data_IF_598079986644
#
_entry.id   IF_598079986644
#
_cell.length_a   1.000
_cell.length_b   1.000
_cell.length_c   1.000
_cell.angle_alpha   90.00
_cell.angle_beta   90.00
_cell.angle_gamma   90.00
#
_symmetry.space_group_name_H-M   'P 1'
#
loop_
_entity.id
_entity.type
_entity.pdbx_description
1 polymer ?
#
# COMPACT_ATOMS: atom_id res chain seq x y z
N UNK A 1 3.56 -22.87 11.40
CA UNK A 1 4.05 -22.36 10.86
C UNK A 1 5.48 -22.36 11.01
N UNK A 2 6.44 -22.23 9.80
CA UNK A 2 7.19 -22.52 9.79
C UNK A 2 7.67 -21.38 8.77
N UNK A 3 8.94 -20.45 9.02
CA UNK A 3 9.94 -19.42 8.73
C UNK A 3 11.12 -19.68 8.34
N UNK A 4 11.53 -20.00 7.38
CA UNK A 4 12.73 -19.75 6.52
C UNK A 4 13.87 -18.50 6.31
N UNK A 5 14.64 -17.68 6.75
CA UNK A 5 15.20 -16.37 6.33
C UNK A 5 16.57 -16.51 5.32
N UNK A 6 16.54 -15.89 4.76
CA UNK A 6 17.87 -16.03 3.69
C UNK A 6 17.94 -14.87 3.87
N UNK A 7 19.22 -14.40 3.78
CA UNK A 7 20.06 -13.01 2.84
C UNK A 7 19.95 -11.92 4.58
N UNK A 8 19.50 -12.27 5.79
CA UNK A 8 19.64 -10.88 6.39
C UNK A 8 19.11 -11.78 7.85
N UNK A 9 18.65 -10.64 9.10
CA UNK A 9 18.51 -11.10 10.30
C UNK A 9 17.15 -12.20 9.92
N UNK A 10 17.15 -12.97 11.05
CA UNK A 10 16.35 -14.06 11.23
C UNK A 10 14.91 -13.64 12.18
N UNK A 11 15.58 -12.71 13.28
CA UNK A 11 14.86 -12.74 14.94
C UNK A 11 13.61 -11.85 14.40
N UNK A 12 13.67 -10.70 13.64
CA UNK A 12 12.63 -10.24 13.40
C UNK A 12 11.57 -10.90 12.63
N UNK A 13 12.03 -11.70 11.83
CA UNK A 13 10.41 -12.48 10.89
C UNK A 13 10.63 -13.37 11.83
N UNK A 14 11.54 -14.45 13.32
CA UNK A 14 10.66 -15.27 13.99
C UNK A 14 9.72 -14.60 14.83
N UNK A 15 10.57 -13.65 15.54
CA UNK A 15 9.74 -13.16 16.60
C UNK A 15 8.34 -12.28 16.07
N UNK A 16 7.73 -12.05 14.93
CA UNK A 16 7.10 -11.78 14.11
C UNK A 16 6.26 -13.22 13.87
N UNK A 17 6.98 -14.17 13.62
CA UNK A 17 6.17 -15.57 13.21
C UNK A 17 5.41 -16.09 14.89
N UNK A 18 6.51 -16.05 15.72
CA UNK A 18 5.98 -16.60 16.98
C UNK A 18 4.53 -15.83 17.88
N UNK A 19 4.57 -14.40 17.62
CA UNK A 19 3.49 -13.86 18.21
C UNK A 19 2.49 -13.72 17.12
N UNK A 20 2.61 -13.80 15.86
CA UNK A 20 1.28 -14.09 14.57
C UNK A 20 0.60 -15.69 15.70
N UNK A 21 1.68 -16.73 15.91
CA UNK A 21 1.22 -18.29 16.00
C UNK A 21 0.35 -17.69 17.27
N UNK A 22 0.10 -17.08 18.17
CA UNK A 22 -0.42 -17.19 19.20
C UNK A 22 -2.01 -16.67 19.20
N UNK A 23 -2.65 -16.18 17.92
CA UNK A 23 -3.79 -15.84 17.65
C UNK A 23 -3.82 -16.50 16.18
N UNK A 24 -3.39 -16.74 15.38
CA UNK A 24 -3.59 -16.96 13.90
C UNK A 24 -2.66 -17.73 13.55
N UNK A 25 -2.66 -19.10 12.13
CA UNK A 25 -1.51 -19.74 11.49
C UNK A 25 -1.67 -20.01 10.30
N UNK A 26 -0.31 -20.16 9.50
CA UNK A 26 -0.26 -20.22 8.71
C UNK A 26 0.25 -21.98 8.11
N UNK A 27 -0.65 -22.34 7.02
CA UNK A 27 -0.16 -24.28 6.77
C UNK A 27 0.89 -23.84 5.83
N UNK A 28 0.67 -23.28 5.31
CA UNK A 28 2.03 -23.12 4.13
C UNK A 28 3.87 -22.63 4.92
N UNK A 29 4.37 -22.97 4.70
CA UNK A 29 6.12 -22.27 4.89
C UNK A 29 5.67 -21.28 4.69
N UNK A 30 6.75 -20.27 5.49
CA UNK A 30 7.24 -19.19 4.56
C UNK A 30 8.75 -18.80 4.32
N UNK A 31 9.28 -18.69 3.12
CA UNK A 31 10.71 -18.22 2.74
C UNK A 31 10.98 -16.77 2.55
N UNK A 32 11.65 -16.13 3.62
CA UNK A 32 11.74 -14.71 3.24
C UNK A 32 13.09 -14.53 2.94
N UNK A 33 13.04 -13.93 2.13
CA UNK A 33 14.60 -13.09 1.58
C UNK A 33 14.92 -12.16 1.13
N UNK A 34 15.36 -11.76 2.22
CA UNK A 34 16.43 -10.38 2.13
C UNK A 34 17.05 -10.15 0.84
N UNK A 35 17.17 -9.31 0.43
CA UNK A 35 17.60 -8.41 -0.98
C UNK A 35 18.64 -7.36 -0.20
N UNK A 36 19.96 -7.44 -1.14
CA UNK A 36 20.84 -6.07 -0.98
C UNK A 36 20.66 -5.02 -1.69
N UNK A 37 19.41 -4.76 -2.45
CA UNK A 37 19.26 -3.93 -3.39
C UNK A 37 18.17 -2.52 -2.44
N UNK A 38 18.42 -1.53 -2.06
CA UNK A 38 17.92 -0.50 -1.47
C UNK A 38 16.29 -0.41 -2.12
N UNK A 39 15.96 -0.38 -3.30
CA UNK A 39 15.04 -0.21 -3.68
C UNK A 39 14.04 -1.42 -4.04
N UNK A 40 14.29 -2.18 -3.14
CA UNK A 40 14.04 -3.76 -3.41
C UNK A 40 12.50 -3.06 -2.63
N UNK A 41 11.20 -3.63 -3.54
CA UNK A 41 9.89 -3.70 -2.29
C UNK A 41 9.90 -4.70 -1.34
N UNK A 42 9.15 -4.39 -0.94
CA UNK A 42 8.52 -5.58 -0.33
C UNK A 42 7.07 -6.00 -0.17
N UNK A 43 6.92 -7.45 -0.38
CA UNK A 43 6.17 -7.88 -1.30
C UNK A 43 6.29 -9.44 -1.03
N UNK A 44 4.70 -10.38 -1.26
CA UNK A 44 4.67 -11.34 -0.73
C UNK A 44 4.19 -12.24 -2.24
N UNK A 45 4.37 -13.09 -2.51
CA UNK A 45 4.25 -14.04 -3.59
C UNK A 45 3.75 -15.49 -3.38
N UNK A 46 2.77 -16.13 -3.65
CA UNK A 46 1.94 -17.86 -3.22
C UNK A 46 2.30 -18.57 -4.32
N UNK A 47 2.72 -19.54 -3.83
CA UNK A 47 2.88 -20.53 -4.71
C UNK A 47 1.91 -21.70 -4.11
N UNK A 48 2.26 -23.11 -4.51
CA UNK A 48 0.61 -24.04 -4.38
C UNK A 48 0.91 -24.31 -2.76
N UNK A 49 2.45 -24.62 -2.78
CA UNK A 49 2.91 -25.23 -1.18
C UNK A 49 3.57 -24.27 -0.43
N UNK A 50 3.85 -23.22 -0.49
CA UNK A 50 4.45 -21.89 0.23
C UNK A 50 4.35 -20.59 -0.06
N UNK A 51 4.88 -19.68 0.63
CA UNK A 51 4.96 -18.14 0.91
C UNK A 51 5.81 -17.93 0.62
N UNK A 52 6.46 -16.82 -0.18
CA UNK A 52 7.58 -16.16 -0.31
C UNK A 52 7.93 -14.89 0.18
N UNK A 53 8.43 -14.25 1.11
CA UNK A 53 8.37 -12.84 1.58
C UNK A 53 9.64 -12.49 0.88
N UNK A 54 9.63 -10.95 -0.29
CA UNK A 54 11.05 -10.37 -1.00
C UNK A 54 10.60 -9.17 0.37
N UNK A 55 11.73 -8.79 0.81
CA UNK A 55 12.09 -7.72 1.33
C UNK A 55 13.56 -7.12 1.48
N UNK A 56 13.82 -5.79 1.34
CA UNK A 56 14.90 -5.20 1.23
C UNK A 56 15.89 -5.39 2.73
N UNK A 57 16.80 -4.94 2.30
CA UNK A 57 18.18 -5.50 3.92
C UNK A 57 17.36 -4.29 4.97
N UNK A 58 17.54 -2.73 3.83
CA UNK A 58 16.84 -1.83 4.97
C UNK A 58 15.71 -1.95 5.90
N UNK A 59 14.94 -2.48 4.95
CA UNK A 59 13.40 -2.82 5.79
C UNK A 59 13.54 -4.06 6.50
N UNK A 60 13.97 -4.81 6.73
CA UNK A 60 14.33 -6.27 7.35
C UNK A 60 15.45 -5.56 8.47
N UNK A 61 16.21 -4.50 8.66
CA UNK A 61 17.15 -3.75 9.81
C UNK A 61 16.33 -3.00 10.28
N UNK A 62 15.27 -2.29 9.84
CA UNK A 62 14.40 -1.44 10.68
C UNK A 62 14.30 -1.58 11.83
N UNK A 63 13.80 -0.67 12.65
CA UNK A 63 13.09 -1.06 13.94
C UNK A 63 11.47 -1.31 13.99
N UNK A 64 11.13 -1.12 12.75
CA UNK A 64 9.90 -1.90 12.38
C UNK A 64 9.59 -3.19 11.38
N UNK A 65 10.65 -3.91 11.36
CA UNK A 65 11.02 -5.08 10.75
C UNK A 65 10.07 -6.18 10.92
N UNK A 66 9.52 -6.18 12.41
CA UNK A 66 9.02 -7.37 13.11
C UNK A 66 7.36 -7.12 12.82
N UNK A 67 6.91 -5.47 13.02
CA UNK A 67 5.30 -5.23 12.46
C UNK A 67 5.43 -5.13 11.20
N UNK A 68 6.55 -5.09 10.18
CA UNK A 68 6.03 -4.97 8.56
C UNK A 68 5.99 -6.79 8.53
N UNK A 69 6.83 -7.80 8.88
CA UNK A 69 6.39 -9.23 9.05
C UNK A 69 4.70 -9.49 9.04
N UNK A 70 4.55 -8.74 10.43
CA UNK A 70 3.56 -9.32 11.08
C UNK A 70 1.98 -9.11 9.89
N UNK A 71 2.37 -7.96 9.35
CA UNK A 71 1.67 -7.24 8.11
C UNK A 71 1.55 -8.49 7.05
N UNK A 72 2.60 -8.66 6.69
CA UNK A 72 2.71 -9.52 5.24
C UNK A 72 2.30 -11.06 5.46
N UNK A 73 2.33 -11.23 7.02
CA UNK A 73 1.97 -12.72 7.15
C UNK A 73 0.15 -12.67 7.00
N UNK A 74 -0.61 -11.65 7.78
CA UNK A 74 -1.81 -11.52 7.81
C UNK A 74 -2.32 -11.77 6.35
N UNK A 75 -1.75 -10.88 4.89
CA UNK A 75 -1.58 -11.33 4.06
C UNK A 75 -1.80 -12.60 3.41
N UNK A 76 -0.67 -13.10 3.72
CA UNK A 76 -0.55 -14.73 4.04
C UNK A 76 -1.81 -15.51 4.26
N UNK A 77 -2.32 -15.12 5.34
CA UNK A 77 -3.47 -15.83 5.75
C UNK A 77 -4.77 -15.68 5.05
N UNK A 78 -5.22 -13.87 5.01
CA UNK A 78 -6.00 -14.15 4.32
C UNK A 78 -6.01 -14.85 2.81
N UNK A 79 -4.74 -15.02 1.78
CA UNK A 79 -4.89 -15.71 1.09
C UNK A 79 -5.56 -17.34 1.29
N UNK A 80 -4.41 -18.25 2.04
CA UNK A 80 -4.74 -19.30 2.70
C UNK A 80 -6.08 -19.57 3.07
N UNK A 81 -6.83 -18.82 3.14
CA UNK A 81 -8.53 -18.92 3.87
C UNK A 81 -9.23 -18.49 2.57
N UNK A 82 -8.87 -17.90 1.65
CA UNK A 82 -9.99 -17.52 0.45
C UNK A 82 -10.38 -16.08 0.74
N UNK A 83 -10.07 -15.12 1.72
CA UNK A 83 -10.84 -14.48 2.06
C UNK A 83 -10.86 -13.74 0.50
N UNK A 84 -12.21 -12.41 0.58
CA UNK A 84 -12.35 -11.73 -1.20
C UNK A 84 -11.52 -11.11 -1.64
N UNK A 85 -10.95 -10.33 -0.80
CA UNK A 85 -9.94 -9.37 -0.60
C UNK A 85 -8.38 -9.85 -1.75
N UNK A 86 -7.86 -10.74 -1.22
CA UNK A 86 -6.98 -11.62 -1.59
C UNK A 86 -6.91 -12.85 -2.72
N UNK A 87 -8.16 -13.05 -3.37
CA UNK A 87 -8.66 -14.04 -4.00
C UNK A 87 -9.15 -13.58 -5.40
N UNK A 88 -10.11 -11.98 -5.09
CA UNK A 88 -10.57 -11.49 -6.44
C UNK A 88 -8.80 -10.39 -7.24
N UNK A 89 -9.60 -10.81 -8.65
CA UNK A 89 -8.30 -10.25 -9.33
C UNK A 89 -8.35 -9.23 -9.51
N UNK A 90 -6.79 -7.81 -8.74
CA UNK A 90 -7.03 -6.47 -9.00
C UNK A 90 -6.80 -6.14 -10.16
N UNK A 91 -6.01 -6.61 -11.85
CA UNK A 91 -6.61 -6.61 -13.15
C UNK A 91 -8.08 -6.46 -13.85
N UNK A 92 -8.75 -7.42 -12.96
CA UNK A 92 -9.98 -7.62 -13.63
C UNK A 92 -10.89 -6.61 -13.28
N UNK A 93 -10.58 -5.67 -11.71
CA UNK A 93 -11.00 -5.10 -11.21
C UNK A 93 -11.12 -3.50 -11.74
N UNK A 94 -9.58 -3.43 -12.22
CA UNK A 94 -9.09 -2.10 -12.65
C UNK A 94 -9.76 -2.17 -14.26
N UNK A 95 -9.72 -3.16 -15.17
CA UNK A 95 -10.54 -3.41 -15.82
C UNK A 95 -11.47 -2.95 -16.50
N UNK A 96 -12.39 -3.58 -15.72
CA UNK A 96 -13.34 -3.63 -15.21
C UNK A 96 -13.99 -1.75 -15.06
N UNK A 97 -13.29 -0.69 -14.01
CA UNK A 97 -13.25 0.59 -13.84
C UNK A 97 -12.83 1.13 -15.72
N UNK A 98 -11.55 0.85 -16.09
CA UNK A 98 -11.38 1.60 -17.04
C UNK A 98 -12.32 1.63 -18.55
N UNK A 99 -13.22 0.64 -18.27
CA UNK A 99 -13.68 0.14 -19.51
C UNK A 99 -14.39 0.78 -20.35
N UNK A 100 -13.85 1.15 -21.80
CA UNK A 100 -14.49 2.47 -22.80
C UNK A 100 -13.44 3.95 -22.19
N UNK A 101 -12.86 3.52 -21.35
CA UNK A 101 -11.61 5.23 -21.15
C UNK A 101 -10.65 5.50 -22.01
N UNK A 102 -9.90 5.90 -22.65
CA UNK A 102 -8.45 6.45 -22.36
C UNK A 102 -7.81 6.68 -20.98
N UNK A 103 -7.31 5.83 -20.40
CA UNK A 103 -6.25 6.14 -19.04
C UNK A 103 -4.81 6.46 -19.28
N UNK A 104 -4.00 7.34 -19.10
CA UNK A 104 -2.71 7.41 -18.39
C UNK A 104 -2.04 6.47 -17.54
N UNK A 105 -1.02 5.95 -18.25
CA UNK A 105 -0.17 5.19 -17.52
C UNK A 105 0.12 5.50 -16.39
N UNK A 106 0.24 6.67 -15.77
CA UNK A 106 0.55 6.90 -13.95
C UNK A 106 -0.72 6.46 -13.32
N UNK A 107 -1.85 6.99 -14.11
CA UNK A 107 -3.25 6.74 -13.26
C UNK A 107 -3.53 5.21 -12.80
N UNK A 108 -3.09 4.36 -13.76
CA UNK A 108 -2.87 3.13 -13.86
C UNK A 108 -2.47 2.31 -12.67
N UNK A 109 -0.80 2.75 -12.67
CA UNK A 109 0.04 2.52 -11.20
C UNK A 109 -0.55 2.99 -10.07
N UNK A 110 -1.61 4.03 -9.89
CA UNK A 110 -2.12 4.56 -8.89
C UNK A 110 -3.61 3.40 -8.45
N UNK A 111 -4.19 2.91 -9.36
CA UNK A 111 -5.05 2.42 -9.41
C UNK A 111 -5.08 1.24 -8.72
N UNK A 112 -3.96 0.69 -9.10
CA UNK A 112 -2.98 -0.68 -8.17
C UNK A 112 -2.22 -0.33 -7.29
N UNK A 113 -2.29 0.93 -6.87
CA UNK A 113 -1.59 1.18 -4.90
C UNK A 113 -3.15 1.50 -4.22
N UNK A 114 -3.76 1.92 -5.05
CA UNK A 114 -5.43 1.84 -4.31
C UNK A 114 -5.65 0.29 -3.72
N UNK A 115 -5.84 -0.28 -5.04
CA UNK A 115 -6.16 -2.03 -4.76
C UNK A 115 -5.56 -1.95 -3.60
N UNK A 116 -4.08 -2.60 -3.77
CA UNK A 116 -3.30 -2.84 -2.44
C UNK A 116 -3.92 -2.32 -1.08
N UNK A 117 -3.87 -0.84 -1.01
CA UNK A 117 -4.56 0.13 0.63
C UNK A 117 -5.90 -1.10 0.59
N UNK A 118 -6.51 -1.30 -0.03
CA UNK A 118 -8.08 -1.72 -0.15
C UNK A 118 -7.70 -3.20 0.69
N UNK A 119 -6.72 -4.04 -0.08
CA UNK A 119 -6.46 -5.37 0.27
C UNK A 119 -5.62 -4.97 2.37
N UNK A 120 -4.80 -4.15 2.77
CA UNK A 120 -4.01 -3.41 3.14
C UNK A 120 -5.19 -3.37 4.50
N UNK A 121 -5.92 -2.72 4.35
CA UNK A 121 -7.40 -3.00 5.77
C UNK A 121 -7.45 -3.63 6.35
N UNK A 122 -7.31 -4.70 5.44
CA UNK A 122 -7.73 -6.51 6.03
C UNK A 122 -6.37 -6.96 6.93
N UNK A 123 -5.94 -6.75 6.26
CA UNK A 123 -4.00 -7.31 6.46
C UNK A 123 -4.02 -6.47 8.12
N UNK A 124 -4.25 -5.14 7.85
CA UNK A 124 -4.47 -4.36 8.95
C UNK A 124 -5.15 -4.86 10.35
N UNK A 125 -6.18 -4.89 9.93
CA UNK A 125 -7.69 -5.81 11.16
C UNK A 125 -6.89 -6.74 11.53
N UNK A 126 -6.29 -7.73 11.12
CA UNK A 126 -5.82 -8.65 11.44
C UNK A 126 -4.49 -8.34 12.55
N UNK A 127 -3.48 -7.88 11.89
CA UNK A 127 -2.60 -7.93 13.21
C UNK A 127 -2.37 -6.69 13.79
N UNK A 128 -3.33 -5.54 13.56
CA UNK A 128 -3.27 -4.47 14.81
C UNK A 128 -4.06 -5.21 16.23
N UNK A 129 -4.68 -6.57 16.22
CA UNK A 129 -4.74 -7.13 16.74
C UNK A 129 -3.76 -7.43 18.26
N UNK A 130 -2.81 -7.88 17.61
CA UNK A 130 -1.51 -9.05 18.15
C UNK A 130 -0.51 -7.45 18.71
N UNK A 131 -0.94 -6.24 18.11
CA UNK A 131 0.45 -4.86 18.32
C UNK A 131 -0.47 -4.13 18.92
N UNK A 132 0.41 -3.20 20.10
CA UNK A 132 -0.22 -2.06 20.47
C UNK A 132 -0.62 -1.00 19.05
N UNK A 133 -1.54 -0.21 19.43
CA UNK A 133 -2.21 0.47 18.03
C UNK A 133 -1.66 1.87 18.55
N UNK A 134 -0.60 2.57 19.29
CA UNK A 134 0.63 3.68 19.60
C UNK A 134 1.50 3.17 18.06
N UNK A 135 1.98 1.99 17.70
CA UNK A 135 2.77 1.68 17.15
C UNK A 135 2.82 1.44 15.53
N UNK A 136 1.26 1.53 15.33
CA UNK A 136 0.40 1.59 13.60
C UNK A 136 0.55 2.90 13.62
N UNK A 137 -0.27 3.73 14.50
CA UNK A 137 0.11 5.28 14.25
C UNK A 137 1.24 5.76 14.56
N UNK A 138 2.33 5.65 15.21
CA UNK A 138 3.94 5.66 14.87
C UNK A 138 4.36 5.27 13.35
N UNK A 139 4.20 4.06 12.65
CA UNK A 139 4.66 4.04 11.34
C UNK A 139 3.83 4.61 10.24
N UNK A 140 2.62 4.98 10.23
CA UNK A 140 1.65 5.70 9.79
C UNK A 140 2.49 6.96 9.80
N UNK A 141 2.39 7.92 10.77
CA UNK A 141 2.79 9.11 11.02
C UNK A 141 3.74 9.38 10.19
N UNK A 142 5.33 8.61 10.53
CA UNK A 142 6.18 8.23 9.80
C UNK A 142 6.50 8.37 8.52
N UNK A 143 6.03 7.32 7.90
CA UNK A 143 5.83 7.28 6.68
C UNK A 143 5.09 8.86 6.01
N UNK A 144 4.11 9.02 5.85
CA UNK A 144 3.09 10.19 5.73
C UNK A 144 4.28 11.51 5.62
N UNK A 145 4.85 11.53 6.84
CA UNK A 145 5.97 12.84 7.24
C UNK A 145 6.77 12.73 6.05
N UNK A 146 7.48 11.62 5.88
CA UNK A 146 8.44 11.11 4.61
C UNK A 146 7.95 11.61 3.24
N UNK A 147 6.80 11.14 2.92
CA UNK A 147 6.17 11.38 1.80
C UNK A 147 5.70 12.73 1.35
N UNK A 148 5.65 13.49 2.69
CA UNK A 148 4.98 15.01 2.35
C UNK A 148 6.68 15.65 2.21
N UNK A 149 7.78 15.16 2.76
CA UNK A 149 8.62 15.83 2.88
C UNK A 149 9.48 15.92 1.83
N UNK A 150 9.28 14.55 0.95
CA UNK A 150 9.94 14.36 -0.23
C UNK A 150 9.05 15.28 -1.85
N UNK A 151 8.48 16.19 -1.32
CA UNK A 151 7.41 16.27 -2.32
C UNK A 151 8.39 17.49 -3.05
N UNK A 152 8.38 16.45 -4.56
CA UNK A 152 9.08 17.58 -5.71
C UNK A 152 8.77 18.92 -5.35
N UNK A 153 9.52 19.98 -6.06
CA UNK A 153 9.41 21.50 -5.85
C UNK A 153 9.00 22.10 -7.09
N UNK A 154 9.55 21.20 -8.26
CA UNK A 154 8.27 21.26 -9.50
C UNK A 154 7.71 19.98 -9.90
N UNK A 155 6.40 20.74 -10.08
CA UNK A 155 5.30 19.03 -10.93
C UNK A 155 6.25 18.52 -11.88
N UNK A 156 6.31 17.50 -11.57
CA UNK A 156 7.07 16.45 -12.47
C UNK A 156 6.75 16.51 -13.92
N UNK A 157 7.63 17.01 -15.13
CA UNK A 157 7.08 17.11 -16.37
C UNK A 157 6.76 15.87 -16.93
N UNK A 158 5.54 15.05 -16.30
CA UNK A 158 5.77 14.07 -16.88
C UNK A 158 5.29 13.77 -18.49
N UNK A 159 5.93 14.86 -19.21
CA UNK A 159 5.29 15.14 -20.65
C UNK A 159 6.54 14.56 -21.63
N UNK A 160 7.27 14.31 -20.67
CA UNK A 160 8.89 14.08 -21.27
C UNK A 160 9.51 12.69 -20.96
N UNK A 161 8.14 11.97 -20.07
CA UNK A 161 8.57 10.29 -19.90
C UNK A 161 8.38 9.37 -21.49
N UNK A 162 7.11 9.93 -21.96
CA UNK A 162 6.57 9.22 -23.17
C UNK A 162 7.65 9.15 -24.55
N UNK A 163 8.71 10.30 -24.46
CA UNK A 163 9.36 10.94 -25.95
C UNK A 163 11.12 10.08 -25.35
N UNK A 164 11.45 9.72 -24.70
CA UNK A 164 12.22 8.82 -24.81
C UNK A 164 12.73 7.06 -25.51
N UNK A 165 13.25 7.66 -26.15
CA UNK A 165 13.96 6.39 -27.34
C UNK A 165 14.61 5.94 -25.98
N UNK A 166 14.97 4.53 -25.74
CA UNK A 166 15.98 3.63 -25.39
C UNK A 166 16.96 4.58 -25.09
N UNK A 167 17.68 5.20 -24.09
CA UNK A 167 19.49 5.31 -23.99
C UNK A 167 20.12 4.29 -24.49
N UNK A 168 21.56 4.45 -24.87
CA UNK A 168 22.20 3.67 -25.10
C UNK A 168 23.19 3.03 -24.04
N UNK A 169 23.35 1.49 -23.87
CA UNK A 169 23.70 1.25 -22.63
C UNK A 169 24.75 1.75 -21.87
N UNK A 170 25.73 2.68 -22.36
CA UNK A 170 26.53 2.77 -21.10
C UNK A 170 26.31 4.52 -21.03
N UNK A 171 25.38 4.85 -20.47
CA UNK A 171 25.11 6.51 -20.08
C UNK A 171 24.51 6.08 -18.84
N UNK A 172 25.94 6.15 -17.71
CA UNK A 172 25.38 6.04 -16.10
C UNK A 172 24.72 7.46 -15.84
N UNK A 173 23.73 8.23 -16.64
CA UNK A 173 22.71 9.07 -15.64
C UNK A 173 21.83 8.39 -14.25
N UNK A 174 22.15 9.73 -13.33
CA UNK A 174 21.07 9.47 -12.30
C UNK A 174 20.13 9.53 -12.75
N UNK A 175 19.23 8.47 -12.51
CA UNK A 175 17.98 8.30 -13.16
C UNK A 175 16.76 9.18 -11.73
N UNK A 176 16.92 10.16 -12.18
CA UNK A 176 15.83 10.90 -10.74
C UNK A 176 14.27 10.05 -11.16
N UNK A 177 14.46 8.77 -11.02
CA UNK A 177 12.93 7.87 -10.81
C UNK A 177 12.30 8.71 -10.02
N UNK A 178 11.46 9.39 -10.63
CA UNK A 178 10.49 9.98 -9.14
C UNK A 178 9.86 8.69 -8.77
N UNK A 179 10.23 8.66 -7.27
CA UNK A 179 9.40 7.30 -6.52
C UNK A 179 7.59 7.26 -6.64
N UNK A 180 6.65 6.30 -6.54
CA UNK A 180 5.17 6.82 -6.93
C UNK A 180 4.88 7.84 -5.33
N UNK A 181 6.00 7.58 -4.23
CA UNK A 181 5.98 8.33 -2.90
C UNK A 181 5.90 10.25 -3.26
N UNK A 182 6.65 10.20 -4.07
CA UNK A 182 6.84 11.96 -4.43
C UNK A 182 5.95 12.43 -5.62
N UNK A 183 4.45 11.72 -5.81
CA UNK A 183 3.51 11.77 -6.46
C UNK A 183 2.18 12.35 -5.75
N UNK A 184 2.11 13.71 -5.45
CA UNK A 184 1.21 14.56 -4.67
C UNK A 184 -0.25 13.13 -4.37
N UNK A 185 -0.95 13.00 -5.69
CA UNK A 185 -2.41 12.39 -5.84
C UNK A 185 -2.23 11.09 -5.06
N UNK A 186 -1.29 10.04 -5.22
CA UNK A 186 -0.63 8.95 -4.47
C UNK A 186 -0.16 9.31 -3.02
N UNK A 187 0.13 10.24 -2.58
CA UNK A 187 0.55 10.77 -1.04
C UNK A 187 -0.60 11.34 -0.69
N UNK A 188 -1.52 11.48 -1.18
CA UNK A 188 -3.04 12.21 -0.93
C UNK A 188 -3.57 10.81 -0.45
N UNK A 189 -3.46 10.13 -1.46
CA UNK A 189 -4.39 8.51 -1.36
C UNK A 189 -3.66 7.50 -0.09
N UNK A 190 -2.55 7.62 0.14
CA UNK A 190 -1.79 7.11 1.19
C UNK A 190 -2.58 8.01 2.71
N UNK A 191 -2.66 9.28 2.58
CA UNK A 191 -2.78 9.83 3.88
C UNK A 191 -4.07 9.44 4.08
N UNK A 192 -5.35 9.18 2.89
CA UNK A 192 -6.68 8.82 3.33
C UNK A 192 -7.03 7.87 4.10
N UNK A 193 -6.00 6.69 3.26
CA UNK A 193 -6.01 5.35 3.83
C UNK A 193 -5.23 5.17 5.15
N UNK A 194 -4.54 6.10 5.58
CA UNK A 194 -3.79 5.82 6.82
C UNK A 194 -5.19 6.96 7.92
N UNK A 195 -5.21 8.06 7.90
CA UNK A 195 -6.85 8.15 8.87
C UNK A 195 -8.12 7.29 8.74
N UNK A 196 -8.17 6.66 7.56
CA UNK A 196 -9.15 5.81 7.63
C UNK A 196 -9.65 4.67 8.52
N UNK A 197 -7.87 3.97 8.55
CA UNK A 197 -7.35 2.83 9.00
C UNK A 197 -6.99 3.22 10.78
N UNK A 198 -6.70 4.54 10.82
CA UNK A 198 -6.67 4.61 12.13
C UNK A 198 -7.89 4.89 12.94
N UNK A 199 -8.90 5.68 12.37
CA UNK A 199 -10.10 6.05 12.80
C UNK A 199 -11.06 4.72 12.64
N UNK A 200 -11.09 3.68 11.86
CA UNK A 200 -12.12 2.08 12.20
C UNK A 200 -11.38 1.95 13.16
N UNK A 201 -10.28 1.82 13.82
CA UNK A 201 -9.47 1.53 15.21
C UNK A 201 -9.52 2.21 16.10
N UNK A 202 -10.37 3.38 16.17
CA UNK A 202 -10.08 4.45 17.61
C UNK A 202 -8.69 4.57 17.92
N UNK A 203 -7.62 4.84 17.24
CA UNK A 203 -6.21 4.87 17.18
C UNK A 203 -6.09 6.80 17.80
N UNK A 204 -6.83 7.62 16.79
CA UNK A 204 -6.31 8.81 17.33
C UNK A 204 -7.09 9.82 18.27
N UNK A 205 -6.44 10.70 18.74
CA UNK A 205 -6.94 11.80 19.52
C UNK A 205 -7.34 13.09 18.51
N UNK A 206 -8.16 13.61 18.97
CA UNK A 206 -8.80 14.97 17.85
C UNK A 206 -7.67 15.78 17.45
N UNK A 207 -6.68 15.60 18.13
CA UNK A 207 -5.70 16.88 18.16
C UNK A 207 -4.42 15.92 17.32
N UNK A 208 -4.16 15.21 16.93
CA UNK A 208 -3.00 14.31 16.47
C UNK A 208 -2.58 14.92 15.31
N UNK A 209 -1.49 14.66 15.23
CA UNK A 209 -0.33 15.49 13.97
C UNK A 209 -0.19 14.67 12.91
N UNK A 210 -1.28 13.55 12.95
CA UNK A 210 -1.75 12.19 11.26
C UNK A 210 -2.49 13.57 10.80
N UNK A 211 -3.14 14.18 11.38
CA UNK A 211 -4.68 15.00 10.67
C UNK A 211 -3.58 16.38 10.02
N UNK A 212 -2.84 16.78 10.63
CA UNK A 212 -1.91 17.94 10.14
C UNK A 212 -1.59 17.55 8.71
N UNK A 213 -0.80 16.75 8.50
CA UNK A 213 0.10 15.52 7.88
C UNK A 213 -1.11 15.15 6.42
N UNK A 214 -1.94 14.90 7.08
CA UNK A 214 -3.72 14.49 5.78
C UNK A 214 -3.87 15.55 5.03
N UNK A 215 -3.68 16.75 5.95
CA UNK A 215 -4.58 18.10 5.22
C UNK A 215 -3.57 18.90 4.59
N UNK A 216 -1.96 18.37 5.07
CA UNK A 216 -1.13 18.83 3.79
C UNK A 216 -0.98 17.91 2.39
N UNK A 217 -0.88 16.62 2.99
CA UNK A 217 -0.97 15.59 1.64
C UNK A 217 -2.19 16.25 0.82
N UNK A 218 -3.58 16.65 1.43
CA UNK A 218 -4.38 16.59 0.77
C UNK A 218 -4.56 18.52 -0.26
N UNK A 219 -3.71 18.57 0.41
CA UNK A 219 -3.37 20.49 -0.45
C UNK A 219 -2.96 20.25 -1.43
N UNK A 220 -1.88 19.55 -1.85
CA UNK A 220 -0.95 18.85 -2.67
C UNK A 220 -1.03 18.84 -3.72
N UNK A 221 -2.76 17.70 -3.56
CA UNK A 221 -3.54 17.24 -4.78
C UNK A 221 -5.13 17.93 -4.73
N UNK A 222 -5.61 19.04 -5.06
CA UNK A 222 -6.83 19.85 -4.89
C UNK A 222 -7.24 18.73 -6.23
N UNK A 223 -6.95 18.60 -7.24
CA UNK A 223 -8.12 17.66 -7.66
C UNK A 223 -8.47 16.36 -6.96
N UNK A 224 -7.91 15.68 -6.34
CA UNK A 224 -8.60 14.56 -5.28
C UNK A 224 -9.47 15.21 -4.71
N UNK A 225 -10.74 14.35 -4.53
CA UNK A 225 -11.48 14.41 -3.81
C UNK A 225 -11.08 13.47 -2.19
N UNK A 226 -10.32 13.68 -1.44
CA UNK A 226 -9.63 13.20 0.21
C UNK A 226 -10.29 12.74 0.81
N UNK A 227 -11.29 13.20 1.10
CA UNK A 227 -12.32 12.88 1.97
C UNK A 227 -13.67 11.85 0.94
N UNK A 228 -13.54 12.03 0.08
CA UNK A 228 -14.29 10.61 -0.73
C UNK A 228 -13.68 9.12 -0.44
N UNK A 229 -12.16 9.30 -0.57
CA UNK A 229 -11.22 8.28 -0.79
C UNK A 229 -11.39 7.91 1.13
N UNK A 230 -11.22 9.04 1.63
CA UNK A 230 -11.01 8.16 3.14
C UNK A 230 -12.74 7.44 3.24
N UNK A 231 -13.78 8.14 3.34
CA UNK A 231 -14.68 7.31 3.40
C UNK A 231 -15.24 6.17 2.73
N UNK A 232 -14.28 5.63 1.28
CA UNK A 232 -14.54 4.34 0.62
C UNK A 232 -13.62 3.64 1.27
N UNK A 233 -12.54 3.29 2.23
CA UNK A 233 -11.93 2.68 2.51
C UNK A 233 -12.43 2.35 4.57
N UNK A 234 -12.71 3.44 4.91
CA UNK A 234 -13.69 3.20 6.38
C UNK A 234 -15.16 1.91 5.81
N UNK A 235 -15.38 2.32 4.62
CA UNK A 235 -16.84 2.05 4.53
C UNK A 235 -17.06 0.23 4.06
N UNK A 236 -15.00 -0.18 3.96
CA UNK A 236 -14.79 -1.60 3.91
C UNK A 236 -15.63 -2.82 5.00
N UNK A 237 -16.57 -3.61 4.29
CA UNK A 237 -17.19 -4.24 5.21
C UNK A 237 -16.27 -5.25 5.77
N UNK A 238 -15.75 -5.72 7.22
CA UNK A 238 -15.03 -6.11 7.75
C UNK A 238 -14.61 -7.95 7.01
N UNK A 239 -15.97 -8.46 6.75
CA UNK A 239 -16.40 -9.68 5.99
C UNK A 239 -16.65 -9.33 5.09
N UNK A 240 -16.37 -9.33 3.66
CA UNK A 240 -17.28 -9.22 2.62
C UNK A 240 -17.27 -10.40 1.69
N UNK A 241 -18.37 -10.41 0.90
CA UNK A 241 -18.50 -11.38 -0.15
C UNK A 241 -17.62 -11.04 -1.23
N UNK A 242 -17.35 -12.02 -2.43
CA UNK A 242 -16.44 -11.69 -3.67
C UNK A 242 -17.15 -10.08 -4.46
N UNK A 243 -18.57 -9.92 -4.08
CA UNK A 243 -19.21 -8.95 -4.94
C UNK A 243 -19.31 -7.72 -4.24
N UNK A 244 -19.42 -7.81 -2.83
CA UNK A 244 -19.14 -6.59 -2.09
C UNK A 244 -17.31 -5.68 -1.93
N UNK A 245 -16.46 -6.72 -2.07
CA UNK A 245 -15.19 -6.55 -2.02
C UNK A 245 -14.83 -6.01 -3.85
N UNK A 246 -14.98 -6.52 -4.61
CA UNK A 246 -14.84 -6.17 -6.01
C UNK A 246 -15.70 -4.98 -6.21
N UNK A 247 -16.93 -4.68 -5.98
CA UNK A 247 -18.07 -3.42 -5.98
C UNK A 247 -17.00 -2.40 -5.48
N UNK A 248 -16.76 -2.81 -3.91
CA UNK A 248 -15.52 -1.85 -3.26
C UNK A 248 -14.55 -1.25 -4.32
N UNK A 249 -13.96 -2.52 -4.94
CA UNK A 249 -12.81 -1.71 -6.02
C UNK A 249 -12.89 -1.36 -6.79
N UNK A 250 -13.66 -1.41 -7.28
CA UNK A 250 -14.11 -0.74 -8.83
C UNK A 250 -14.46 0.78 -8.80
N UNK A 251 -15.30 0.50 -7.26
CA UNK A 251 -15.75 2.04 -6.90
C UNK A 251 -14.82 2.86 -6.81
N UNK A 252 -13.89 2.45 -5.87
CA UNK A 252 -12.67 3.69 -5.48
C UNK A 252 -11.65 3.69 -6.92
N UNK A 253 -11.70 2.86 -7.31
CA UNK A 253 -10.31 2.97 -8.72
C UNK A 253 -11.53 3.83 -10.13
N UNK A 254 -12.53 3.84 -9.70
CA UNK A 254 -13.55 4.78 -10.83
C UNK A 254 -13.53 6.25 -10.48
N UNK A 255 -13.91 6.44 -9.01
CA UNK A 255 -13.50 7.71 -8.09
C UNK A 255 -12.17 8.45 -8.54
N UNK A 256 -11.36 7.56 -8.45
CA UNK A 256 -9.94 8.55 -8.49
C UNK A 256 -10.05 8.31 -10.22
N UNK A 257 -10.25 7.77 -11.42
CA UNK A 257 -10.14 7.84 -12.56
C UNK A 257 -10.89 8.89 -13.14
N UNK A 258 -12.03 9.36 -12.36
CA UNK A 258 -12.87 10.55 -12.76
C UNK A 258 -12.68 12.06 -11.64
N UNK A 259 -11.53 11.63 -10.85
CA UNK A 259 -10.94 13.05 -10.21
C UNK A 259 -10.30 13.79 -11.25
N UNK A 260 -10.12 14.61 -11.41
CA UNK A 260 -9.39 15.73 -12.25
C UNK A 260 -10.32 16.07 -13.67
N UNK A 261 -11.04 15.12 -14.08
CA UNK A 261 -11.67 15.46 -14.95
C UNK A 261 -12.88 16.49 -15.29
N UNK A 262 -13.42 16.73 -14.46
CA UNK A 262 -14.38 17.51 -13.69
C UNK A 262 -14.08 19.58 -14.37
N UNK A 263 -13.06 19.53 -14.11
CA UNK A 263 -12.95 20.74 -14.28
C UNK A 263 -12.16 21.58 -16.16
N UNK A 264 -11.84 20.42 -17.02
CA UNK A 264 -11.93 20.60 -18.06
C UNK A 264 -13.16 20.99 -19.06
N UNK A 265 -14.16 20.90 -18.23
CA UNK A 265 -15.77 21.17 -19.41
C UNK A 265 -16.15 21.90 -18.80
N UNK A 266 -15.79 23.49 -17.96
CA UNK A 266 -16.02 24.67 -17.72
C UNK A 266 -14.71 25.52 -18.75
#
# INVERSE_FOLDING_TARGET
MDVHVRGGPAEPFLGARDLFSTEYDLDRPVTVQVRTDPDERTRVSHDEDSHLLTISRQAATSALARELALHEYAHMHHHEHGHPSHTQSTEEAIFLAVAGRSVERRKLVHCYQIANHMKDVYADDVWMQMVPGDKVVDFLEASLAAAVADRPVDPPAWDNVGARTVPPRDAAEPSTRLTPAADPDITAVNAAFALALCERHDLLGADHRLYDLAHAAASDAPDLDFEAFKRQFEALVPDPDESEFRRALVGATKAYLTSGSSRAAD
#
